data_IF_361413947616
#
_entry.id   IF_361413947616
#
_cell.length_a   1.000
_cell.length_b   1.000
_cell.length_c   1.000
_cell.angle_alpha   90.00
_cell.angle_beta   90.00
_cell.angle_gamma   90.00
#
_symmetry.space_group_name_H-M   'P 1'
#
loop_
_entity.id
_entity.type
_entity.pdbx_description
1 polymer ?
#
# COMPACT_ATOMS: atom_id res chain seq x y z
N UNK A 1 2.85 32.72 -22.90
CA UNK A 1 2.36 31.45 -22.05
C UNK A 1 3.32 31.49 -21.41
N UNK A 2 3.12 30.16 -19.91
CA UNK A 2 4.13 30.29 -19.05
C UNK A 2 4.19 29.06 -19.09
N UNK A 3 5.66 29.13 -19.10
CA UNK A 3 6.27 27.75 -18.72
C UNK A 3 5.32 26.44 -18.80
N UNK A 4 5.03 26.44 -17.58
CA UNK A 4 3.63 25.27 -17.49
C UNK A 4 2.76 25.22 -18.23
N UNK A 5 2.35 25.99 -18.58
CA UNK A 5 1.04 25.87 -19.68
C UNK A 5 1.49 25.61 -21.31
N UNK A 6 2.88 25.31 -21.61
CA UNK A 6 3.64 24.89 -22.65
C UNK A 6 3.53 23.40 -21.65
N UNK A 7 4.39 22.99 -20.92
CA UNK A 7 4.85 21.94 -20.66
C UNK A 7 3.39 21.03 -20.35
N UNK A 8 2.34 21.37 -20.16
CA UNK A 8 1.04 20.77 -20.17
C UNK A 8 0.48 20.33 -21.39
N UNK A 9 0.65 21.33 -22.50
CA UNK A 9 0.25 20.91 -23.90
C UNK A 9 1.01 20.26 -24.36
N UNK A 10 2.66 20.23 -24.10
CA UNK A 10 3.18 19.43 -24.68
C UNK A 10 3.05 18.06 -24.06
N UNK A 11 2.87 17.75 -22.70
CA UNK A 11 2.46 16.40 -22.04
C UNK A 11 1.22 15.92 -23.02
N UNK A 12 0.31 16.24 -22.36
CA UNK A 12 -0.95 16.24 -23.28
C UNK A 12 -1.11 15.91 -24.90
N UNK A 13 -0.19 16.98 -25.38
CA UNK A 13 -0.64 16.18 -26.73
C UNK A 13 0.47 14.70 -26.98
N UNK A 14 1.47 14.36 -26.35
CA UNK A 14 2.65 13.58 -26.46
C UNK A 14 1.46 12.02 -26.07
N UNK A 15 0.91 12.45 -24.60
CA UNK A 15 -0.20 11.41 -24.29
C UNK A 15 -1.44 10.99 -25.16
N UNK A 16 -1.98 12.11 -25.80
CA UNK A 16 -2.62 11.63 -26.87
C UNK A 16 -2.72 11.18 -27.79
N UNK A 17 -1.20 11.36 -28.69
CA UNK A 17 -0.58 10.99 -29.84
C UNK A 17 -0.35 9.12 -29.25
N UNK A 18 0.44 9.06 -27.97
CA UNK A 18 0.37 7.40 -27.25
C UNK A 18 -0.84 6.56 -26.70
N UNK A 19 -1.87 7.43 -26.78
CA UNK A 19 -2.90 6.44 -26.74
C UNK A 19 -3.87 6.66 -27.97
N UNK A 20 -3.71 7.01 -29.05
CA UNK A 20 -4.01 6.87 -30.31
C UNK A 20 -3.43 5.89 -31.14
N UNK A 21 -2.14 5.86 -31.43
CA UNK A 21 -1.24 4.77 -31.65
C UNK A 21 -1.36 3.86 -30.85
N UNK A 22 -1.72 3.21 -29.75
CA UNK A 22 -1.83 2.21 -29.29
C UNK A 22 -4.03 1.91 -29.25
N UNK A 23 -4.32 2.60 -29.68
CA UNK A 23 -5.91 2.30 -29.25
C UNK A 23 -6.34 0.74 -30.18
N UNK A 24 -5.06 0.58 -30.79
CA UNK A 24 -5.33 -0.93 -31.87
C UNK A 24 -6.11 -2.03 -31.09
N UNK A 25 -7.03 -2.29 -31.43
CA UNK A 25 -7.64 -3.46 -30.96
C UNK A 25 -6.84 -5.01 -31.11
N UNK A 26 -6.75 -5.67 -30.03
CA UNK A 26 -6.36 -7.02 -29.87
C UNK A 26 -7.12 -7.99 -29.63
N UNK A 27 -7.38 -9.19 -30.42
CA UNK A 27 -8.50 -10.41 -29.87
C UNK A 27 -8.11 -10.98 -28.89
N UNK A 28 -8.77 -11.13 -27.71
CA UNK A 28 -8.48 -11.80 -26.33
C UNK A 28 -9.57 -12.50 -26.92
N UNK A 29 -8.88 -14.04 -26.70
CA UNK A 29 -9.32 -15.08 -26.82
C UNK A 29 -9.60 -15.73 -24.99
N UNK A 30 -11.08 -15.38 -24.73
CA UNK A 30 -11.33 -15.93 -23.86
C UNK A 30 -11.57 -17.46 -23.58
N UNK A 31 -11.67 -18.18 -22.34
CA UNK A 31 -11.11 -19.65 -22.23
C UNK A 31 -12.83 -20.08 -23.11
N UNK A 32 -14.29 -19.16 -22.65
CA UNK A 32 -15.49 -19.53 -23.50
C UNK A 32 -15.55 -18.07 -24.27
N UNK A 33 -16.27 -18.59 -25.26
CA UNK A 33 -17.10 -17.43 -26.03
C UNK A 33 -15.76 -17.51 -27.67
N UNK A 34 -16.64 -16.35 -27.99
CA UNK A 34 -15.82 -16.06 -29.40
C UNK A 34 -14.80 -15.04 -28.98
N UNK A 35 -13.51 -14.90 -29.41
CA UNK A 35 -12.57 -13.60 -29.63
C UNK A 35 -13.16 -12.75 -29.72
N UNK A 36 -12.92 -11.63 -28.63
CA UNK A 36 -13.49 -10.24 -28.15
C UNK A 36 -12.44 -9.10 -28.65
N UNK A 37 -12.88 -8.27 -29.58
CA UNK A 37 -11.42 -6.97 -30.02
C UNK A 37 -11.18 -6.34 -28.66
N UNK A 38 -10.55 -6.08 -27.63
CA UNK A 38 -10.31 -5.50 -27.08
C UNK A 38 -9.19 -4.25 -26.91
N UNK A 39 -9.18 -3.13 -26.92
CA UNK A 39 -8.10 -2.03 -27.18
C UNK A 39 -6.92 -2.33 -26.42
N UNK A 40 -5.73 -2.59 -26.74
CA UNK A 40 -3.99 -2.77 -25.88
C UNK A 40 -4.33 -1.39 -24.42
N UNK A 41 -4.94 -0.42 -24.56
CA UNK A 41 -4.62 0.72 -23.62
C UNK A 41 -5.85 0.01 -22.64
N UNK A 42 -6.67 -0.78 -22.45
CA UNK A 42 -7.58 -0.87 -21.77
C UNK A 42 -6.91 -2.38 -21.09
N UNK A 43 -6.15 -3.29 -21.44
CA UNK A 43 -5.99 -4.29 -21.01
C UNK A 43 -4.45 -3.86 -20.31
N UNK A 44 -3.62 -3.03 -20.32
CA UNK A 44 -2.25 -2.41 -20.01
C UNK A 44 -2.94 -1.69 -18.54
N UNK A 45 -4.32 -0.79 -18.80
CA UNK A 45 -4.79 -0.33 -17.56
C UNK A 45 -5.27 -1.39 -16.84
N UNK A 46 -6.33 -2.30 -17.23
CA UNK A 46 -5.90 -3.55 -16.16
C UNK A 46 -5.21 -3.58 -15.19
N UNK A 47 -3.56 -4.38 -16.03
CA UNK A 47 -3.16 -4.98 -15.59
C UNK A 47 -2.11 -3.94 -14.59
N UNK A 48 -1.82 -2.56 -14.70
CA UNK A 48 -0.97 -1.46 -14.08
C UNK A 48 -2.42 -1.32 -12.39
N UNK A 49 -3.78 -1.30 -12.70
CA UNK A 49 -4.72 -1.33 -11.08
C UNK A 49 -4.29 -2.74 -10.50
N UNK A 50 -4.45 -3.79 -11.20
CA UNK A 50 -4.34 -5.12 -10.38
C UNK A 50 -2.88 -5.36 -9.76
N UNK A 51 -1.71 -4.70 -10.78
CA UNK A 51 -0.18 -4.94 -10.16
C UNK A 51 0.06 -3.55 -9.12
N UNK A 52 -0.55 -2.20 -8.99
CA UNK A 52 -0.96 -1.40 -8.02
C UNK A 52 -1.59 -2.49 -6.97
N UNK A 53 -2.78 -3.22 -6.88
CA UNK A 53 -2.96 -3.61 -6.37
C UNK A 53 -2.11 -4.90 -4.99
N UNK A 54 -1.85 -5.57 -6.15
CA UNK A 54 -0.94 -6.39 -5.50
C UNK A 54 0.46 -5.91 -4.87
N UNK A 55 1.11 -4.76 -5.43
CA UNK A 55 1.84 -4.31 -5.16
C UNK A 55 1.63 -3.80 -3.71
N UNK A 56 0.95 -3.03 -3.37
CA UNK A 56 0.31 -2.42 -2.33
C UNK A 56 0.09 -3.53 -0.99
N UNK A 57 -0.30 -4.78 -1.36
CA UNK A 57 -0.76 -5.86 -0.53
C UNK A 57 0.28 -6.04 0.07
N UNK A 58 1.50 -7.02 -0.72
CA UNK A 58 2.44 -7.41 -0.75
C UNK A 58 3.39 -6.14 -0.34
N UNK A 59 3.77 -5.01 -0.57
CA UNK A 59 4.48 -4.06 0.49
C UNK A 59 4.08 -3.61 1.64
N UNK A 60 2.98 -4.03 1.75
CA UNK A 60 2.26 -3.80 3.16
C UNK A 60 3.33 -3.98 4.64
N UNK A 61 3.66 -3.03 5.17
CA UNK A 61 4.70 -3.93 6.11
C UNK A 61 4.04 -4.43 7.35
N UNK A 62 4.07 -5.71 7.43
CA UNK A 62 3.35 -6.24 8.71
C UNK A 62 4.25 -5.88 10.14
N UNK A 63 3.47 -5.51 10.69
CA UNK A 63 4.20 -4.82 12.18
C UNK A 63 4.70 -6.52 12.81
N UNK A 64 6.09 -6.07 12.63
CA UNK A 64 6.82 -7.25 13.30
C UNK A 64 6.19 -6.88 15.04
N UNK A 65 5.52 -8.12 15.63
CA UNK A 65 5.16 -8.01 16.87
C UNK A 65 6.16 -8.40 17.62
N UNK A 66 7.00 -7.02 18.31
CA UNK A 66 7.73 -7.75 19.05
C UNK A 66 7.53 -8.06 20.29
N UNK A 67 7.29 -9.79 20.33
CA UNK A 67 6.69 -9.97 21.59
C UNK A 67 7.37 -9.93 22.79
N UNK A 68 8.18 -9.14 22.71
CA UNK A 68 8.78 -8.57 24.52
C UNK A 68 7.86 -7.40 24.54
N UNK A 69 7.47 -6.24 23.88
CA UNK A 69 6.27 -4.63 24.24
C UNK A 69 5.25 -5.69 25.54
N UNK A 70 4.84 -6.37 24.84
CA UNK A 70 3.01 -7.04 25.26
C UNK A 70 3.51 -7.28 26.22
N UNK A 71 4.83 -8.23 26.92
CA UNK A 71 5.10 -8.65 28.51
C UNK A 71 5.32 -7.18 29.36
N UNK A 72 5.81 -6.80 28.69
CA UNK A 72 6.73 -5.40 29.63
C UNK A 72 5.63 -4.35 30.32
N UNK A 73 4.47 -4.09 29.64
CA UNK A 73 3.36 -3.68 29.44
C UNK A 73 2.34 -4.72 30.22
N UNK A 74 2.41 -6.10 30.82
CA UNK A 74 1.31 -6.39 31.23
C UNK A 74 1.76 -6.53 32.57
N UNK A 75 3.21 -6.26 32.63
CA UNK A 75 3.83 -6.55 34.21
C UNK A 75 4.25 -5.52 34.69
N UNK A 76 4.23 -3.70 34.06
CA UNK A 76 4.10 -2.63 34.51
C UNK A 76 2.88 -2.11 35.69
N UNK A 77 1.49 -2.91 35.09
CA UNK A 77 0.69 -2.38 35.87
C UNK A 77 0.00 -3.05 36.83
N UNK A 78 1.01 -4.19 37.54
CA UNK A 78 0.13 -5.17 38.67
C UNK A 78 1.61 -4.59 39.62
N UNK A 79 2.54 -3.91 39.77
CA UNK A 79 3.44 -3.38 40.85
C UNK A 79 3.69 -2.30 41.65
N UNK A 80 2.22 -1.57 41.82
CA UNK A 80 1.78 -0.52 42.45
C UNK A 80 1.42 -0.95 43.92
N UNK A 81 1.83 -2.10 44.20
CA UNK A 81 2.15 -2.82 45.77
C UNK A 81 3.53 -3.06 46.00
N UNK A 82 3.72 -1.49 47.46
CA UNK A 82 4.82 -1.12 47.89
C UNK A 82 5.84 -3.08 48.46
N UNK A 83 6.75 -3.27 47.67
CA UNK A 83 7.19 -4.37 48.07
C UNK A 83 8.28 -4.42 49.49
N UNK A 84 7.99 -3.57 50.43
CA UNK A 84 8.69 -3.33 51.39
C UNK A 84 7.95 -4.56 52.56
N UNK A 85 8.13 -5.21 53.32
CA UNK A 85 7.98 -5.81 54.66
C UNK A 85 7.51 -5.27 55.56
N UNK A 86 6.79 -5.23 56.42
CA UNK A 86 6.05 -4.02 57.74
C UNK A 86 6.98 -3.95 58.83
N UNK A 87 8.49 -4.85 58.04
CA UNK A 87 9.69 -4.62 59.04
C UNK A 87 10.47 -3.71 58.92
N UNK A 88 10.71 -3.68 57.35
CA UNK A 88 11.20 -2.60 56.63
C UNK A 88 10.94 -1.43 56.81
N UNK A 89 9.52 -1.49 57.29
CA UNK A 89 8.50 0.13 57.21
C UNK A 89 9.13 1.07 58.09
N UNK A 90 9.35 0.34 59.51
CA UNK A 90 9.86 0.81 60.64
C UNK A 90 10.80 1.32 60.77
N UNK A 91 11.94 0.82 59.81
CA UNK A 91 13.09 1.53 59.73
C UNK A 91 13.60 2.67 59.44
N UNK A 92 12.76 3.29 58.51
CA UNK A 92 12.49 4.32 57.85
C UNK A 92 11.50 4.84 57.78
N UNK A 93 10.97 4.95 59.24
CA UNK A 93 10.25 6.20 60.04
C UNK A 93 10.98 7.27 61.10
#
# INVERSE_FOLDING_TARGET
MKAKTIFIIAITALLTIFLMINSDPVEFNFIIGAPIPISKLIVIGICIIIGFILGFLAGRPRKTVSSYDQEIEKHQSSESKSTLSDEDRDYIS
#
